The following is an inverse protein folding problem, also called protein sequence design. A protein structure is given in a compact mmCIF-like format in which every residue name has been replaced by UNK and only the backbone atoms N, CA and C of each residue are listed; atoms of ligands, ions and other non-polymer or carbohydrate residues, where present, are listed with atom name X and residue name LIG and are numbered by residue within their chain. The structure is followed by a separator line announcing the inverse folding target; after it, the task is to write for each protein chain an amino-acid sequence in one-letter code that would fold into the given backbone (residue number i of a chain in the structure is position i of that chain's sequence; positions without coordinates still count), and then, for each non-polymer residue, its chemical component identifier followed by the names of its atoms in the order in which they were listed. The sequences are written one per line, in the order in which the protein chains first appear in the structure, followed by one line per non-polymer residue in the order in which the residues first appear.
data_IF_144297116842
#
_entry.id   IF_144297116842
#
_cell.length_a   1.000
_cell.length_b   1.000
_cell.length_c   1.000
_cell.angle_alpha   90.00
_cell.angle_beta   90.00
_cell.angle_gamma   90.00
#
_symmetry.space_group_name_H-M   'P 1'
#
loop_
_entity.id
_entity.type
_entity.pdbx_description
1 polymer ?
#
# COMPACT_ATOMS: atom_id res chain seq x y z
N UNK A 1 19.81 15.20 -28.11
CA UNK A 1 21.33 14.23 -27.21
C UNK A 1 20.55 14.69 -26.01
N UNK A 2 19.81 13.82 -25.20
CA UNK A 2 19.54 13.60 -23.92
C UNK A 2 20.27 13.27 -22.68
N UNK A 3 20.60 14.64 -21.70
CA UNK A 3 21.42 14.07 -20.79
C UNK A 3 20.96 13.36 -20.02
N UNK A 4 21.84 11.85 -20.09
CA UNK A 4 21.82 11.03 -18.65
C UNK A 4 22.51 11.68 -17.34
N UNK A 5 21.65 12.06 -16.58
CA UNK A 5 21.65 12.51 -14.92
C UNK A 5 21.86 11.19 -14.25
N UNK A 6 23.32 11.44 -14.10
CA UNK A 6 24.21 10.53 -13.61
C UNK A 6 23.20 10.40 -11.89
N UNK A 7 22.46 9.89 -10.98
CA UNK A 7 22.06 9.65 -9.32
C UNK A 7 22.98 9.70 -9.22
N UNK A 8 23.47 11.01 -8.48
CA UNK A 8 24.29 11.45 -6.96
C UNK A 8 23.93 10.78 -5.91
N UNK A 9 24.24 9.77 -5.77
CA UNK A 9 24.37 8.98 -4.15
C UNK A 9 24.55 10.05 -3.22
N UNK A 10 23.59 10.95 -2.96
CA UNK A 10 23.10 11.07 -1.42
C UNK A 10 23.12 10.24 -0.81
N UNK A 11 23.90 10.35 0.62
CA UNK A 11 24.56 8.85 0.92
C UNK A 11 22.51 7.85 1.10
N UNK A 12 23.08 6.88 0.87
CA UNK A 12 21.81 5.64 1.00
C UNK A 12 21.11 5.83 2.11
N UNK A 13 19.90 6.26 2.53
CA UNK A 13 19.17 5.86 3.89
C UNK A 13 19.99 4.25 4.42
N UNK A 14 20.28 4.28 5.06
CA UNK A 14 20.17 2.52 5.61
C UNK A 14 18.90 1.57 5.97
N UNK A 15 19.08 0.84 5.13
CA UNK A 15 18.12 0.10 4.54
C UNK A 15 17.63 -0.57 3.33
N UNK A 16 18.19 -0.08 1.96
CA UNK A 16 18.43 -0.28 0.79
C UNK A 16 18.84 -1.27 0.71
N UNK A 17 19.63 -2.51 1.05
CA UNK A 17 20.36 -3.71 0.68
C UNK A 17 19.41 -4.65 0.25
N UNK A 18 20.36 -5.88 -0.80
CA UNK A 18 19.92 -6.60 -1.53
C UNK A 18 18.94 -7.84 -0.41
N UNK A 19 19.01 -7.73 1.07
CA UNK A 19 18.59 -8.65 2.00
C UNK A 19 17.29 -9.42 1.53
N UNK A 20 17.40 -10.34 0.92
CA UNK A 20 16.23 -11.18 0.74
C UNK A 20 15.38 -11.15 2.36
N UNK A 21 14.50 -10.85 2.21
CA UNK A 21 13.66 -11.31 3.97
C UNK A 21 13.90 -12.38 4.47
N UNK A 22 14.85 -12.93 5.15
CA UNK A 22 15.13 -13.83 5.60
C UNK A 22 13.84 -15.07 6.09
N UNK A 23 13.23 -15.63 6.00
CA UNK A 23 11.87 -16.26 6.49
C UNK A 23 11.87 -16.54 7.59
N UNK A 24 11.63 -15.22 8.86
CA UNK A 24 11.69 -15.40 10.40
C UNK A 24 9.97 -15.37 10.32
N UNK A 25 9.45 -16.40 10.66
CA UNK A 25 8.10 -16.62 10.78
C UNK A 25 6.51 -16.96 9.91
N UNK A 26 6.82 -17.13 8.82
CA UNK A 26 5.82 -17.51 7.72
C UNK A 26 5.84 -18.64 8.11
N UNK A 27 4.48 -19.07 8.55
CA UNK A 27 4.12 -20.30 8.40
C UNK A 27 4.15 -21.20 7.11
N UNK A 28 4.03 -22.46 7.30
CA UNK A 28 4.30 -23.29 5.89
C UNK A 28 2.69 -22.91 5.41
N UNK A 29 3.19 -22.31 3.78
CA UNK A 29 1.59 -21.90 2.94
C UNK A 29 1.19 -22.97 2.61
N UNK A 30 -0.15 -22.25 2.62
CA UNK A 30 -1.39 -23.97 2.45
C UNK A 30 -1.36 -23.84 1.01
N UNK A 31 -1.64 -24.76 0.03
CA UNK A 31 -2.11 -24.64 -1.21
C UNK A 31 -3.89 -24.51 -1.23
N UNK A 32 -3.85 -24.09 -2.24
CA UNK A 32 -5.40 -23.44 -3.27
C UNK A 32 -6.44 -24.11 -2.25
N UNK A 33 -6.11 -25.45 -2.46
CA UNK A 33 -7.39 -26.41 -2.28
C UNK A 33 -7.25 -26.86 -0.78
N UNK A 34 -5.94 -26.85 0.27
CA UNK A 34 -6.49 -26.67 1.54
C UNK A 34 -7.09 -25.08 2.23
N UNK A 35 -6.67 -24.23 1.23
CA UNK A 35 -7.22 -22.84 1.52
C UNK A 35 -8.34 -23.07 1.53
N UNK A 36 -9.25 -23.62 0.15
CA UNK A 36 -10.67 -23.92 0.00
C UNK A 36 -11.21 -24.60 0.86
N UNK A 37 -10.78 -25.18 1.48
CA UNK A 37 -10.90 -26.39 2.12
C UNK A 37 -11.60 -25.63 3.58
N UNK A 38 -10.33 -25.02 4.23
CA UNK A 38 -10.31 -23.91 5.67
C UNK A 38 -11.49 -23.13 5.84
N UNK A 39 -11.30 -22.24 4.34
CA UNK A 39 -12.38 -21.34 4.57
C UNK A 39 -13.69 -21.92 4.33
N UNK A 40 -14.12 -23.01 4.05
CA UNK A 40 -15.24 -23.50 3.81
C UNK A 40 -15.91 -24.48 5.24
N UNK A 41 -14.49 -24.91 6.18
CA UNK A 41 -14.70 -25.64 7.48
C UNK A 41 -14.95 -24.39 8.50
N UNK A 42 -14.12 -23.23 7.98
CA UNK A 42 -14.22 -22.16 9.00
C UNK A 42 -15.63 -21.63 9.06
N UNK A 43 -16.45 -21.21 7.78
CA UNK A 43 -17.24 -20.39 7.14
C UNK A 43 -16.76 -18.77 7.82
N UNK A 44 -17.50 -17.49 7.34
CA UNK A 44 -17.59 -16.51 7.41
C UNK A 44 -17.51 -15.89 9.02
N UNK A 45 -17.94 -16.39 10.27
CA UNK A 45 -17.44 -16.79 11.22
C UNK A 45 -16.53 -17.04 11.86
N UNK A 46 -15.74 -17.66 11.21
CA UNK A 46 -14.64 -18.53 12.28
C UNK A 46 -13.70 -17.69 11.59
N UNK A 47 -13.47 -17.00 10.30
CA UNK A 47 -12.59 -15.77 9.39
C UNK A 47 -12.59 -14.84 10.50
N UNK A 48 -13.79 -14.62 10.90
CA UNK A 48 -14.27 -13.21 11.86
C UNK A 48 -13.50 -13.39 13.04
N UNK A 49 -13.62 -15.01 13.35
CA UNK A 49 -13.21 -14.77 14.95
C UNK A 49 -11.21 -15.02 15.20
N UNK A 50 -10.96 -15.32 13.79
CA UNK A 50 -9.59 -15.08 13.80
C UNK A 50 -8.99 -14.33 14.01
N UNK A 51 -9.78 -13.51 12.58
CA UNK A 51 -9.51 -11.79 12.49
C UNK A 51 -9.33 -10.86 14.31
N UNK A 52 -10.60 -11.17 14.85
CA UNK A 52 -10.46 -10.95 16.37
C UNK A 52 -9.42 -11.04 17.05
N UNK A 53 -8.89 -12.82 16.88
CA UNK A 53 -7.85 -13.14 17.36
C UNK A 53 -6.73 -12.04 17.11
N UNK A 54 -5.93 -11.53 15.75
CA UNK A 54 -5.02 -11.06 15.46
C UNK A 54 -4.96 -9.37 15.77
N UNK A 55 -6.64 -8.89 15.81
CA UNK A 55 -7.22 -7.21 15.95
C UNK A 55 -6.28 -7.19 17.69
N UNK A 56 -6.90 -7.74 18.78
CA UNK A 56 -6.72 -8.27 20.25
C UNK A 56 -5.51 -8.07 20.31
N UNK A 57 -4.72 -8.39 19.81
CA UNK A 57 -2.95 -8.52 20.04
C UNK A 57 -2.39 -6.84 20.29
N UNK A 58 -1.95 -6.24 20.96
CA UNK A 58 -1.42 -4.96 21.07
C UNK A 58 -0.57 -4.84 20.32
N UNK A 59 -0.39 -3.29 19.76
CA UNK A 59 0.65 -3.16 19.13
C UNK A 59 2.05 -3.69 19.40
N UNK A 60 2.93 -3.49 18.60
CA UNK A 60 4.15 -4.54 19.05
C UNK A 60 5.18 -3.35 18.51
N UNK A 61 5.12 -2.22 19.50
CA UNK A 61 6.04 -0.89 18.69
C UNK A 61 5.78 0.36 19.52
N UNK A 62 6.82 1.25 18.99
CA UNK A 62 6.59 2.54 20.10
C UNK A 62 6.53 3.61 18.78
N UNK A 63 5.44 4.51 19.53
CA UNK A 63 4.87 6.06 18.04
C UNK A 63 5.66 7.29 18.88
N UNK A 64 7.24 7.40 19.36
CA UNK A 64 7.99 8.60 19.68
C UNK A 64 7.36 9.72 18.86
N UNK A 65 8.07 9.40 17.97
CA UNK A 65 8.43 10.68 16.40
C UNK A 65 6.94 10.91 16.99
N UNK A 66 5.62 9.93 16.25
CA UNK A 66 4.28 10.36 15.61
C UNK A 66 3.14 11.41 17.07
N UNK A 67 4.13 11.42 18.17
CA UNK A 67 3.44 11.82 19.64
C UNK A 67 4.49 13.22 19.76
N UNK A 68 5.42 13.36 19.07
CA UNK A 68 6.05 14.88 19.60
C UNK A 68 5.04 15.95 19.03
N UNK A 69 5.11 17.04 19.60
CA UNK A 69 3.68 18.07 19.71
C UNK A 69 4.04 18.90 18.21
N UNK A 70 5.36 18.92 18.18
CA UNK A 70 5.65 19.57 16.62
C UNK A 70 4.96 18.46 15.48
N UNK A 71 4.86 17.25 15.46
CA UNK A 71 4.20 16.20 14.71
C UNK A 71 2.67 15.75 14.60
N UNK A 72 1.95 16.09 16.05
CA UNK A 72 0.64 15.68 15.86
C UNK A 72 -0.22 16.29 15.26
N UNK A 73 0.32 17.65 14.27
CA UNK A 73 -1.05 17.77 13.25
C UNK A 73 -0.38 17.92 12.11
N UNK A 74 0.72 16.65 11.56
CA UNK A 74 1.05 16.01 10.81
C UNK A 74 0.21 14.76 10.58
N UNK A 75 -0.06 13.95 11.97
CA UNK A 75 -1.29 13.04 11.67
C UNK A 75 -2.61 13.27 11.38
N UNK A 76 -2.97 12.76 10.52
CA UNK A 76 -4.87 12.77 9.95
C UNK A 76 -5.38 12.34 10.87
N UNK A 77 -5.13 11.22 11.71
CA UNK A 77 -5.93 10.37 12.51
C UNK A 77 -4.83 10.44 13.78
N UNK A 78 -5.94 11.10 15.34
CA UNK A 78 -4.84 10.95 16.77
C UNK A 78 -4.65 9.69 16.58
N UNK A 79 -5.61 8.31 16.39
CA UNK A 79 -5.86 6.84 16.59
C UNK A 79 -4.45 6.31 15.94
N UNK A 80 -3.83 6.69 14.63
CA UNK A 80 -3.49 6.28 13.54
C UNK A 80 -2.08 6.88 13.28
N UNK A 81 -1.08 5.84 13.94
CA UNK A 81 0.16 6.16 13.92
C UNK A 81 1.04 5.88 13.56
N UNK A 82 2.32 6.08 13.08
CA UNK A 82 3.66 5.31 12.51
C UNK A 82 4.15 4.77 13.85
N UNK A 83 4.77 3.36 13.40
CA UNK A 83 5.14 3.12 14.05
C UNK A 83 6.94 3.64 13.90
N UNK A 84 7.92 3.68 15.41
CA UNK A 84 9.27 4.02 15.20
C UNK A 84 9.90 3.44 14.49
N UNK A 85 10.41 2.22 14.75
CA UNK A 85 10.78 0.99 14.24
C UNK A 85 10.73 0.98 12.44
N UNK A 86 9.77 1.34 11.63
CA UNK A 86 9.39 0.97 10.28
C UNK A 86 9.28 2.20 10.05
N UNK A 87 8.99 3.74 10.38
CA UNK A 87 8.78 4.62 9.95
C UNK A 87 9.66 5.28 8.57
N UNK A 88 8.83 5.78 7.72
CA UNK A 88 9.85 6.56 6.84
C UNK A 88 10.86 7.81 7.17
N UNK A 89 12.34 7.56 7.39
CA UNK A 89 12.49 8.91 7.76
C UNK A 89 13.01 9.91 6.72
N UNK A 90 12.12 11.05 6.55
CA UNK A 90 12.54 12.22 5.53
C UNK A 90 14.32 12.71 6.08
N UNK A 91 14.60 13.30 4.52
CA UNK A 91 16.09 14.35 5.10
C UNK A 91 15.79 15.29 5.90
N UNK A 92 16.57 16.09 6.84
CA UNK A 92 15.76 17.32 7.45
C UNK A 92 16.10 18.68 6.57
N UNK A 93 15.13 19.24 6.68
CA UNK A 93 14.97 20.55 5.93
C UNK A 93 15.81 21.47 6.52
N UNK A 94 15.66 21.75 7.95
CA UNK A 94 15.97 22.83 9.08
C UNK A 94 17.04 22.00 9.67
N UNK A 95 18.27 22.33 10.00
CA UNK A 95 19.41 21.19 10.94
C UNK A 95 18.93 21.43 12.52
N UNK A 96 18.08 22.78 12.66
CA UNK A 96 18.21 23.34 14.01
C UNK A 96 16.59 22.44 14.76
N UNK A 97 15.74 22.05 13.50
CA UNK A 97 14.54 21.50 13.68
C UNK A 97 14.57 19.78 13.48
N UNK A 98 15.03 18.88 14.09
CA UNK A 98 15.02 17.43 13.79
C UNK A 98 13.45 17.05 13.89
N UNK A 99 12.47 17.57 14.13
CA UNK A 99 11.01 17.20 13.69
C UNK A 99 10.72 17.54 12.55
N UNK A 100 11.62 17.89 11.53
CA UNK A 100 11.22 18.07 9.88
C UNK A 100 11.19 16.53 9.05
N UNK A 101 12.03 15.56 9.77
CA UNK A 101 12.05 14.36 9.17
C UNK A 101 10.82 13.43 9.31
N UNK A 102 9.60 13.87 9.96
CA UNK A 102 9.35 13.07 10.13
C UNK A 102 7.42 13.10 9.29
N UNK A 103 7.88 12.25 8.92
CA UNK A 103 6.16 11.44 7.97
C UNK A 103 5.22 10.16 8.03
N UNK A 104 3.99 10.40 8.77
CA UNK A 104 3.17 8.92 9.08
C UNK A 104 2.90 8.29 7.58
N UNK A 105 4.21 7.80 7.55
CA UNK A 105 4.93 6.55 6.89
C UNK A 105 5.33 4.90 7.08
N UNK A 106 5.16 4.31 7.36
CA UNK A 106 5.80 3.56 7.72
C UNK A 106 6.05 2.01 6.07
N UNK A 107 7.70 1.45 6.22
CA UNK A 107 7.93 0.38 5.47
C UNK A 107 7.26 -0.95 5.59
N UNK A 108 7.00 -1.44 4.66
CA UNK A 108 6.59 -2.37 4.55
C UNK A 108 6.73 -3.48 3.66
N UNK A 109 7.04 -4.66 4.20
CA UNK A 109 7.85 -6.06 3.48
C UNK A 109 6.86 -6.83 2.26
N UNK A 110 7.27 -6.77 1.38
CA UNK A 110 6.50 -7.61 0.87
C UNK A 110 6.92 -9.30 0.17
N UNK A 111 6.77 -9.75 -0.44
CA UNK A 111 6.86 -11.17 -0.86
C UNK A 111 8.72 -11.26 -1.22
N UNK A 112 9.11 -12.11 -0.41
CA UNK A 112 10.79 -12.08 -0.83
C UNK A 112 11.04 -10.75 -1.55
N UNK A 113 10.92 -9.41 -0.60
CA UNK A 113 11.42 -8.27 -0.39
C UNK A 113 11.30 -7.15 0.10
N UNK A 114 12.14 -7.07 0.97
CA UNK A 114 12.37 -5.94 2.30
C UNK A 114 11.70 -4.56 1.44
N UNK A 115 10.97 -3.90 2.44
CA UNK A 115 11.07 -2.42 2.09
C UNK A 115 10.18 -2.57 0.70
N UNK A 116 9.28 -2.96 0.47
CA UNK A 116 8.66 -3.19 -1.17
C UNK A 116 7.76 -2.15 -1.05
N UNK A 117 6.86 -1.97 0.16
CA UNK A 117 5.97 -0.48 0.09
C UNK A 117 6.14 0.17 0.94
N UNK A 118 5.70 1.35 1.07
CA UNK A 118 5.77 2.75 1.61
C UNK A 118 3.96 2.59 1.90
N UNK A 119 3.28 2.56 3.54
CA UNK A 119 2.09 2.94 4.08
C UNK A 119 2.00 3.90 4.40
N UNK A 120 0.99 4.79 4.13
CA UNK A 120 1.15 5.94 4.50
C UNK A 120 -0.67 6.46 4.52
N UNK A 121 -0.81 7.40 5.26
CA UNK A 121 -2.32 8.11 5.37
C UNK A 121 -2.31 9.01 4.04
N UNK A 122 -3.68 9.81 3.82
CA UNK A 122 -3.66 10.52 2.70
C UNK A 122 -3.21 11.63 3.27
N UNK A 123 -2.33 12.40 2.16
CA UNK A 123 -1.87 13.63 2.70
C UNK A 123 -2.68 14.60 3.01
N UNK A 124 -2.28 15.20 3.52
CA UNK A 124 -3.06 16.97 4.19
C UNK A 124 -2.19 17.43 3.20
N UNK A 125 -2.88 19.02 3.38
CA UNK A 125 -2.90 20.22 2.74
C UNK A 125 -1.19 20.33 3.31
N UNK A 126 -0.88 20.69 4.81
CA UNK A 126 0.12 20.82 4.93
C UNK A 126 1.21 19.43 5.36
N UNK A 127 0.98 18.77 5.05
CA UNK A 127 1.62 17.36 4.50
C UNK A 127 2.49 17.12 2.77
N UNK A 128 2.17 18.01 2.05
CA UNK A 128 2.12 17.79 0.46
C UNK A 128 3.56 17.77 -0.01
N UNK A 129 3.94 18.94 1.06
CA UNK A 129 5.61 19.02 0.50
C UNK A 129 6.39 18.27 1.10
N UNK A 130 6.23 17.13 2.11
CA UNK A 130 6.70 16.04 2.67
C UNK A 130 6.54 14.58 2.09
N UNK A 131 5.31 14.59 1.73
CA UNK A 131 4.82 13.25 0.82
C UNK A 131 5.29 13.05 -0.47
N UNK A 132 5.60 14.41 -1.29
CA UNK A 132 6.60 14.58 -2.79
C UNK A 132 8.06 14.63 -2.31
N UNK A 133 8.53 15.16 -1.49
CA UNK A 133 9.93 15.16 -0.80
C UNK A 133 10.28 13.41 -0.38
N UNK A 134 9.08 12.78 0.48
CA UNK A 134 8.97 11.32 0.71
C UNK A 134 9.28 10.14 -0.96
N UNK A 135 8.55 10.55 -1.90
CA UNK A 135 8.36 9.71 -3.14
C UNK A 135 9.88 10.29 -3.67
N UNK A 136 10.34 10.94 -4.00
CA UNK A 136 11.61 11.72 -4.81
C UNK A 136 12.62 10.98 -3.55
N UNK A 137 13.01 10.80 -2.27
CA UNK A 137 14.07 10.64 -1.67
C UNK A 137 13.72 9.32 -1.84
N UNK A 138 12.69 8.62 -1.86
CA UNK A 138 12.63 6.76 -1.95
C UNK A 138 13.00 6.09 -3.06
N UNK A 139 12.89 7.60 -4.20
CA UNK A 139 12.94 7.06 -5.45
C UNK A 139 11.44 6.15 -6.19
N UNK A 140 10.64 6.07 -5.53
CA UNK A 140 9.29 5.34 -5.49
C UNK A 140 9.01 6.29 -6.77
N UNK A 141 8.60 5.24 -7.67
CA UNK A 141 8.08 5.37 -8.94
C UNK A 141 6.78 4.65 -9.22
N UNK A 142 6.04 4.78 -8.71
CA UNK A 142 4.21 3.97 -8.51
C UNK A 142 3.77 4.31 -6.82
N UNK A 143 2.55 5.02 -7.18
CA UNK A 143 1.69 5.14 -6.07
C UNK A 143 0.10 4.84 -6.25
N UNK A 144 -0.30 4.00 -5.28
CA UNK A 144 -1.24 4.13 -5.12
C UNK A 144 -2.61 4.02 -4.61
N UNK A 145 -3.47 4.99 -4.78
CA UNK A 145 -4.46 5.59 -3.81
C UNK A 145 -5.87 4.73 -3.87
N UNK A 146 -6.02 4.21 -2.81
CA UNK A 146 -7.27 3.19 -2.52
C UNK A 146 -9.03 3.55 -2.05
N UNK A 147 -8.87 5.20 -2.18
CA UNK A 147 -9.91 6.31 -1.65
C UNK A 147 -9.67 6.97 -2.76
N UNK A 148 -10.96 7.75 -2.66
CA UNK A 148 -11.53 8.61 -3.38
C UNK A 148 -11.14 10.01 -2.64
N UNK A 149 -10.45 11.06 -3.14
CA UNK A 149 -10.35 12.29 -2.18
C UNK A 149 -12.08 12.97 -1.25
N UNK A 150 -12.59 12.66 -2.04
CA UNK A 150 -14.17 12.60 -0.90
C UNK A 150 -15.05 11.75 -0.96
N UNK A 151 -15.66 11.06 0.31
CA UNK A 151 -16.10 10.14 0.03
C UNK A 151 -17.26 10.69 1.17
N UNK A 152 -18.90 10.35 0.50
CA UNK A 152 -20.10 10.66 1.64
C UNK A 152 -19.98 12.25 2.23
N UNK A 153 -19.47 13.17 1.40
CA UNK A 153 -19.40 14.82 2.15
C UNK A 153 -18.16 14.72 3.34
N UNK A 154 -17.15 13.87 3.00
CA UNK A 154 -16.13 13.81 4.02
C UNK A 154 -15.03 13.72 3.58
N UNK A 155 -13.60 14.87 3.63
CA UNK A 155 -12.43 14.83 3.03
C UNK A 155 -11.43 13.49 3.23
N UNK A 156 -11.13 12.68 2.88
CA UNK A 156 -10.42 11.29 3.44
C UNK A 156 -8.99 11.44 2.49
N UNK A 157 -8.53 12.37 1.46
CA UNK A 157 -7.29 13.12 1.33
C UNK A 157 -7.12 14.16 0.17
N UNK A 158 -6.44 15.01 0.84
CA UNK A 158 -6.04 16.31 -0.01
C UNK A 158 -5.60 15.87 -1.71
N UNK A 159 -6.10 16.74 -2.11
CA UNK A 159 -5.75 16.78 -3.21
C UNK A 159 -4.19 17.17 -3.95
N UNK A 160 -3.42 16.42 -3.58
CA UNK A 160 -1.75 16.85 -3.87
C UNK A 160 -1.19 16.34 -5.03
N UNK A 161 -2.01 16.11 -6.35
CA UNK A 161 -1.54 16.19 -7.49
C UNK A 161 -2.97 17.32 -8.66
N UNK A 162 -2.21 17.51 -9.25
CA UNK A 162 -3.38 18.49 -10.19
C UNK A 162 -3.90 17.70 -11.10
N UNK A 163 -5.23 17.59 -11.30
CA UNK A 163 -5.79 16.43 -12.38
C UNK A 163 -6.01 16.44 -13.62
N UNK A 164 -6.23 18.06 -13.63
CA UNK A 164 -6.35 18.06 -15.10
C UNK A 164 -4.76 17.86 -15.79
N UNK A 165 -4.58 17.49 -17.45
CA UNK A 165 -3.81 17.37 -18.24
C UNK A 165 -2.94 18.54 -18.70
N UNK A 166 -1.69 18.78 -18.15
CA UNK A 166 -1.45 20.14 -18.44
C UNK A 166 -1.02 21.20 -16.98
N UNK A 167 -1.77 20.47 -16.16
CA UNK A 167 -1.94 21.17 -15.11
C UNK A 167 -0.58 20.84 -14.17
N UNK A 168 -0.02 22.35 -13.15
CA UNK A 168 1.21 22.12 -12.66
C UNK A 168 0.91 22.30 -10.92
N UNK A 169 1.49 21.80 -9.89
CA UNK A 169 1.56 22.29 -8.51
C UNK A 169 2.58 22.11 -8.02
N UNK A 170 2.76 23.42 -6.96
CA UNK A 170 3.97 23.51 -6.29
C UNK A 170 3.60 22.91 -5.00
N UNK A 171 4.78 22.03 -4.09
CA UNK A 171 4.99 21.59 -2.65
C UNK A 171 6.42 21.57 -2.24
N UNK A 172 6.68 22.81 -1.80
CA UNK A 172 7.93 22.65 -0.86
C UNK A 172 8.70 22.38 -1.57
N UNK A 173 9.29 23.00 -2.72
CA UNK A 173 10.70 22.41 -3.02
C UNK A 173 10.65 21.77 -4.82
N UNK A 174 9.19 21.27 -4.93
CA UNK A 174 9.31 20.34 -5.82
C UNK A 174 7.36 20.92 -6.66
N UNK A 175 7.74 20.68 -8.19
CA UNK A 175 6.75 20.42 -8.84
C UNK A 175 6.00 19.22 -9.66
N UNK A 176 5.18 19.48 -9.73
CA UNK A 176 4.11 18.18 -9.89
C UNK A 176 3.14 18.46 -11.24
N UNK A 177 3.41 18.05 -12.34
CA UNK A 177 2.78 17.94 -13.38
C UNK A 177 2.16 16.75 -14.13
N UNK A 178 0.70 16.70 -14.38
CA UNK A 178 0.22 15.96 -15.13
C UNK A 178 -0.11 16.12 -16.36
N UNK A 179 0.80 14.70 -16.84
CA UNK A 179 1.17 14.85 -18.44
C UNK A 179 -0.10 14.18 -19.35
N UNK A 180 -0.69 12.79 -18.92
CA UNK A 180 -1.63 12.04 -19.19
C UNK A 180 -2.45 11.29 -17.81
N UNK A 181 -3.82 11.18 -18.65
CA UNK A 181 -4.84 11.00 -17.48
C UNK A 181 -5.61 9.46 -18.35
N UNK A 182 -5.90 8.60 -17.73
CA UNK A 182 -6.59 7.24 -18.27
C UNK A 182 -7.43 7.21 -17.45
N UNK A 183 -8.92 6.66 -17.67
CA UNK A 183 -9.85 6.97 -16.89
C UNK A 183 -10.62 5.44 -17.23
N UNK A 184 -10.99 4.90 -16.07
CA UNK A 184 -11.57 3.48 -16.16
C UNK A 184 -13.17 3.59 -15.30
N UNK A 185 -13.84 2.25 -15.83
CA UNK A 185 -14.85 2.24 -14.38
C UNK A 185 -14.19 2.08 -13.22
N UNK A 186 -13.46 1.47 -12.69
CA UNK A 186 -13.32 1.11 -10.92
C UNK A 186 -11.90 2.09 -10.68
N UNK A 187 -11.05 2.79 -11.80
CA UNK A 187 -10.22 2.88 -11.40
C UNK A 187 -9.44 4.47 -12.51
N UNK A 188 -8.64 5.02 -12.02
CA UNK A 188 -8.20 6.33 -13.04
C UNK A 188 -6.59 6.24 -12.54
N UNK A 189 -6.27 6.25 -14.24
CA UNK A 189 -4.10 6.51 -13.75
C UNK A 189 -3.63 8.07 -14.26
N UNK A 190 -3.29 8.62 -13.60
CA UNK A 190 -2.39 9.72 -14.15
C UNK A 190 -0.70 9.73 -14.40
N UNK A 191 -0.28 9.94 -15.39
CA UNK A 191 1.11 9.74 -15.62
C UNK A 191 1.21 11.33 -15.14
N UNK A 192 2.58 11.18 -13.89
CA UNK A 192 2.94 12.55 -13.39
C UNK A 192 4.38 12.68 -13.78
N UNK A 193 4.94 14.03 -13.48
CA UNK A 193 5.98 14.28 -13.98
C UNK A 193 6.13 15.28 -12.15
N UNK A 194 7.42 14.33 -11.66
CA UNK A 194 7.98 15.04 -10.57
C UNK A 194 9.30 15.96 -10.93
N UNK A 195 9.47 17.00 -10.43
CA UNK A 195 10.81 17.70 -10.40
C UNK A 195 10.93 18.11 -9.57
N UNK A 196 12.30 17.99 -8.44
CA UNK A 196 12.47 18.81 -8.08
C UNK A 196 13.54 19.95 -8.35
N UNK A 197 12.85 20.82 -7.83
CA UNK A 197 13.28 22.60 -8.52
C UNK A 197 14.51 22.86 -8.44
N UNK A 198 15.30 22.27 -6.98
CA UNK A 198 16.89 22.62 -6.86
C UNK A 198 17.56 22.51 -7.66
N UNK A 199 17.10 21.16 -8.14
CA UNK A 199 18.30 20.81 -9.15
C UNK A 199 17.76 20.23 -10.76
N UNK A 200 16.51 21.11 -10.79
CA UNK A 200 16.17 20.59 -12.27
C UNK A 200 15.59 19.42 -12.80
N UNK A 201 16.10 18.13 -11.85
CA UNK A 201 15.42 16.65 -12.46
C UNK A 201 14.55 16.74 -12.16
N UNK A 202 13.85 15.93 -13.52
CA UNK A 202 12.72 15.25 -13.18
C UNK A 202 12.07 13.76 -13.31
N UNK A 203 11.60 13.07 -12.61
CA UNK A 203 11.07 11.38 -13.11
C UNK A 203 9.55 11.47 -13.31
N UNK A 204 9.37 10.36 -13.80
CA UNK A 204 8.03 10.32 -14.28
C UNK A 204 7.25 8.97 -12.86
N UNK A 205 6.06 9.62 -12.66
CA UNK A 205 5.40 9.00 -11.43
C UNK A 205 4.02 8.46 -12.28
N UNK A 206 3.94 7.03 -11.38
CA UNK A 206 2.55 6.25 -12.17
C UNK A 206 1.85 6.25 -10.73
N UNK A 207 0.32 6.91 -11.36
CA UNK A 207 -0.20 7.28 -9.90
C UNK A 207 -1.58 6.68 -10.33
N UNK A 208 -2.11 5.49 -9.83
CA UNK A 208 -3.17 4.53 -9.85
C UNK A 208 -4.06 5.06 -8.41
N UNK A 209 -5.38 5.63 -8.84
CA UNK A 209 -6.42 5.76 -8.15
C UNK A 209 -7.53 4.64 -8.60
N UNK A 210 -7.65 3.71 -6.94
CA UNK A 210 -8.99 2.66 -7.35
C UNK A 210 -10.19 3.61 -6.62
N UNK A 211 -10.93 3.68 -7.49
CA UNK A 211 -11.74 4.65 -7.03
C UNK A 211 -13.44 3.96 -6.34
N UNK A 212 -13.65 2.85 -6.70
CA UNK A 212 -14.74 1.62 -6.72
C UNK A 212 -14.64 0.83 -5.12
N UNK A 213 -13.89 1.24 -4.54
CA UNK A 213 -13.66 0.79 -3.11
C UNK A 213 -14.95 1.98 -1.97
N UNK A 214 -15.39 1.10 -1.65
CA UNK A 214 -16.30 1.88 -0.30
C UNK A 214 -16.20 2.38 0.87
N UNK A 215 -16.31 3.48 0.93
CA UNK A 215 -16.32 3.87 2.08
C UNK A 215 -16.87 2.92 3.32
N UNK A 216 -15.45 2.04 4.46
CA UNK A 216 -16.36 1.32 5.30
C UNK A 216 -16.94 0.00 4.43
N UNK A 217 -16.09 -1.03 3.91
CA UNK A 217 -16.55 -2.37 3.58
C UNK A 217 -15.43 -2.74 2.70
N UNK A 218 -15.60 -3.70 1.40
CA UNK A 218 -14.95 -4.37 0.58
C UNK A 218 -15.19 -3.83 -1.01
N UNK A 219 -14.50 -4.00 -2.14
CA UNK A 219 -14.62 -3.76 -3.57
C UNK A 219 -15.25 -4.60 -3.95
N UNK A 220 -16.55 -3.57 -4.77
CA UNK A 220 -17.35 -4.23 -5.83
C UNK A 220 -18.56 -5.30 -5.05
N UNK A 221 -18.76 -4.99 -3.69
CA UNK A 221 -19.71 -5.95 -3.03
C UNK A 221 -19.16 -7.00 -2.49
N UNK A 222 -18.25 -7.58 -2.58
CA UNK A 222 -17.12 -8.42 -2.48
C UNK A 222 -16.15 -9.30 -3.35
N UNK A 223 -16.74 -8.81 -4.62
CA UNK A 223 -16.13 -9.61 -5.88
C UNK A 223 -14.47 -8.85 -6.24
N UNK A 224 -14.04 -9.68 -6.21
CA UNK A 224 -12.18 -9.55 -6.48
C UNK A 224 -11.87 -9.20 -7.54
N UNK A 225 -12.62 -9.46 -8.60
CA UNK A 225 -11.81 -9.56 -10.30
C UNK A 225 -11.46 -7.98 -10.10
N UNK A 226 -12.20 -6.93 -9.89
CA UNK A 226 -11.49 -5.34 -10.74
C UNK A 226 -10.26 -5.16 -9.45
N UNK A 227 -10.27 -5.47 -8.36
CA UNK A 227 -9.28 -4.98 -7.75
C UNK A 227 -7.90 -5.81 -7.88
N UNK A 228 -8.04 -7.37 -8.40
CA UNK A 228 -6.96 -7.96 -8.72
C UNK A 228 -6.54 -7.78 -10.15
N UNK A 229 -7.48 -6.72 -10.68
CA UNK A 229 -7.10 -6.86 -12.12
C UNK A 229 -6.17 -5.13 -11.76
N UNK A 230 -6.66 -4.24 -11.13
CA UNK A 230 -6.09 -3.53 -10.80
C UNK A 230 -4.67 -3.58 -10.21
N UNK A 231 -4.39 -4.89 -9.10
CA UNK A 231 -3.21 -5.33 -8.27
C UNK A 231 -2.00 -5.56 -9.44
N UNK A 232 -2.33 -6.40 -10.84
CA UNK A 232 -1.30 -6.45 -11.56
C UNK A 232 -1.26 -5.51 -12.75
N UNK A 233 -2.11 -4.49 -12.91
CA UNK A 233 -1.58 -3.10 -13.69
C UNK A 233 -0.52 -2.54 -12.77
N UNK A 234 -0.81 -2.42 -11.44
CA UNK A 234 0.07 -2.04 -10.45
C UNK A 234 1.57 -2.78 -10.31
N UNK A 235 1.57 -3.76 -10.72
CA UNK A 235 2.85 -4.40 -10.94
C UNK A 235 3.36 -4.44 -12.16
N UNK A 236 2.67 -4.40 -13.28
CA UNK A 236 3.03 -3.89 -14.72
C UNK A 236 3.57 -2.47 -14.39
N UNK A 237 3.34 -1.71 -13.87
CA UNK A 237 3.56 -0.29 -13.66
C UNK A 237 4.89 -0.67 -13.30
N UNK A 238 4.89 -0.97 -12.31
CA UNK A 238 5.96 -0.98 -11.16
C UNK A 238 7.53 -2.22 -12.31
N UNK A 239 7.04 -2.66 -12.72
CA UNK A 239 7.90 -3.69 -13.64
C UNK A 239 8.44 -2.86 -14.90
N UNK A 240 7.82 -1.98 -15.76
CA UNK A 240 7.90 -0.92 -16.53
C UNK A 240 8.95 0.64 -15.96
N UNK A 241 8.72 0.77 -15.15
CA UNK A 241 9.36 1.80 -13.99
C UNK A 241 10.65 1.59 -13.62
N UNK A 242 10.57 0.14 -12.97
CA UNK A 242 11.75 -0.50 -13.08
C UNK A 242 12.83 -0.68 -14.24
N UNK A 243 12.43 -1.19 -15.24
CA UNK A 243 13.33 -1.32 -16.84
C UNK A 243 13.63 -0.07 -16.97
N UNK A 244 13.13 1.19 -16.95
CA UNK A 244 13.56 2.19 -17.25
C UNK A 244 14.49 2.82 -16.53
N UNK A 245 14.56 2.86 -14.53
CA UNK A 245 15.60 2.88 -13.95
C UNK A 245 17.13 2.10 -14.60
N UNK A 246 16.87 1.30 -15.26
CA UNK A 246 18.09 0.23 -15.70
C UNK A 246 19.04 0.21 -14.48
N UNK A 247 20.49 0.48 -14.84
CA UNK A 247 20.98 0.11 -13.90
C UNK A 247 21.16 1.51 -13.19
N UNK A 248 20.82 3.16 -12.66
CA UNK A 248 20.67 3.61 -12.27
C UNK A 248 19.74 3.24 -11.00
N UNK A 249 19.15 2.28 -10.31
CA UNK A 249 18.86 1.75 -9.55
C UNK A 249 19.47 0.42 -9.07
N UNK A 250 20.53 0.78 -7.87
CA UNK A 250 21.26 -0.49 -7.34
C UNK A 250 20.52 -0.79 -5.96
N UNK A 251 19.17 -0.35 -5.87
CA UNK A 251 18.45 -1.57 -4.53
C UNK A 251 17.44 -2.88 -5.31
N UNK A 252 16.87 -3.48 -4.77
CA UNK A 252 16.28 -4.78 -4.82
C UNK A 252 15.73 -4.68 -6.28
N UNK A 253 15.98 -6.04 -7.48
CA UNK A 253 15.87 -6.15 -8.55
C UNK A 253 14.11 -6.05 -9.12
N UNK A 254 13.01 -5.63 -8.25
CA UNK A 254 11.94 -5.54 -8.55
C UNK A 254 11.95 -4.09 -8.42
N UNK A 255 12.90 -3.11 -8.16
CA UNK A 255 12.51 -1.62 -8.51
C UNK A 255 12.06 -1.04 -6.30
N UNK A 256 12.11 0.10 -6.48
CA UNK A 256 12.17 0.99 -5.39
C UNK A 256 10.38 0.57 -4.78
N UNK A 257 10.58 1.29 -3.37
CA UNK A 257 9.54 0.96 -2.48
C UNK A 257 8.21 1.38 -3.58
N UNK A 258 6.81 0.67 -3.57
CA UNK A 258 5.32 1.07 -3.91
C UNK A 258 4.91 2.29 -2.96
N UNK A 259 4.70 3.47 -2.87
CA UNK A 259 3.29 4.05 -2.06
C UNK A 259 2.58 3.58 -2.31
N UNK A 260 1.44 3.28 -1.12
CA UNK A 260 0.11 2.92 -1.01
C UNK A 260 -0.54 3.58 0.07
N UNK A 261 -1.83 4.26 -0.10
CA UNK A 261 -2.24 4.81 0.76
C UNK A 261 -3.98 4.79 0.50
N UNK A 262 -4.69 4.85 1.68
CA UNK A 262 -5.91 5.18 1.44
C UNK A 262 -6.34 6.80 2.33
N UNK A 263 -7.47 6.53 3.31
CA UNK A 263 -7.53 7.99 4.12
C UNK A 263 -6.52 7.78 5.41
N UNK A 264 -6.62 6.61 6.27
CA UNK A 264 -5.70 6.17 7.37
C UNK A 264 -4.54 5.68 6.90
N UNK A 265 -4.40 4.94 5.79
CA UNK A 265 -3.28 4.39 5.27
C UNK A 265 -3.03 2.70 5.94
N UNK A 266 -4.18 2.52 6.37
CA UNK A 266 -4.24 0.95 7.36
C UNK A 266 -5.30 0.23 7.13
N UNK A 267 -6.77 0.28 6.61
CA UNK A 267 -7.70 -0.72 6.59
C UNK A 267 -7.96 -1.13 4.62
N UNK A 268 -7.89 -0.16 3.46
CA UNK A 268 -7.92 -1.21 2.17
C UNK A 268 -6.36 -0.88 1.80
N UNK A 269 -5.91 0.20 1.83
CA UNK A 269 -3.83 -0.35 1.99
C UNK A 269 -3.47 -1.30 2.71
N UNK A 270 -3.65 -2.27 3.92
CA UNK A 270 -3.27 -3.26 4.01
C UNK A 270 -4.16 -4.20 3.42
N UNK A 271 -5.46 -4.27 2.98
CA UNK A 271 -6.22 -4.86 2.26
C UNK A 271 -5.11 -5.31 1.02
N UNK A 272 -5.06 -3.81 0.29
CA UNK A 272 -4.02 -4.38 -1.01
C UNK A 272 -2.89 -5.07 -1.14
N UNK A 273 -1.97 -4.39 0.78
CA UNK A 273 -0.87 -5.01 0.40
C UNK A 273 -1.07 -6.93 0.84
N UNK A 274 -1.86 -7.31 1.41
CA UNK A 274 -2.01 -8.66 1.64
C UNK A 274 -2.37 -9.03 0.53
N UNK A 275 -3.47 -8.83 -0.24
CA UNK A 275 -3.19 -9.44 -1.71
C UNK A 275 -2.02 -9.47 -2.90
N UNK A 276 -1.57 -8.85 -2.33
CA UNK A 276 -0.05 -8.51 -3.08
C UNK A 276 0.80 -9.66 -2.59
N UNK A 277 1.51 -9.46 -1.84
CA UNK A 277 1.73 -10.52 -0.87
C UNK A 277 1.76 -12.04 -1.02
N UNK A 278 0.18 -12.61 -1.03
CA UNK A 278 -0.40 -13.41 -1.41
C UNK A 278 -0.66 -14.00 -2.39
N UNK A 279 -0.87 -12.93 -3.61
CA UNK A 279 -0.72 -13.50 -4.87
C UNK A 279 0.53 -13.83 -5.28
N UNK A 280 1.66 -12.91 -4.93
CA UNK A 280 2.49 -12.98 -5.13
C UNK A 280 3.85 -14.56 -4.84
N UNK A 281 2.92 -14.69 -3.62
CA UNK A 281 3.65 -16.18 -3.13
C UNK A 281 2.82 -17.25 -3.96
N UNK A 282 1.80 -17.20 -3.61
CA UNK A 282 0.85 -18.07 -4.70
C UNK A 282 1.32 -18.29 -5.75
N UNK A 283 1.86 -17.12 -6.82
CA UNK A 283 2.62 -17.38 -8.47
C UNK A 283 3.75 -18.02 -8.28
N UNK A 284 4.44 -18.28 -7.02
CA UNK A 284 5.84 -18.54 -6.85
C UNK A 284 6.29 -19.80 -5.75
N UNK A 285 5.56 -20.58 -4.90
CA UNK A 285 5.29 -21.28 -4.51
C UNK A 285 4.27 -22.16 -4.53
N UNK A 286 3.21 -21.65 -5.21
CA UNK A 286 1.68 -22.51 -5.19
C UNK A 286 1.44 -23.03 -4.04
N UNK A 287 1.51 -21.70 -3.14
CA UNK A 287 1.01 -21.49 -1.50
C UNK A 287 0.63 -20.09 -0.96
N UNK A 288 0.12 -19.98 -0.33
CA UNK A 288 -0.52 -18.68 0.52
C UNK A 288 -0.82 -18.76 2.16
N UNK A 289 -0.44 -17.75 2.64
CA UNK A 289 -0.88 -17.50 3.95
C UNK A 289 -0.87 -16.26 4.31
N UNK A 290 -2.40 -16.05 4.44
CA UNK A 290 -3.52 -15.02 4.19
C UNK A 290 -3.06 -14.28 5.92
N UNK A 291 -3.28 -15.54 6.84
CA UNK A 291 -3.16 -14.76 8.38
C UNK A 291 -1.75 -14.02 8.55
N UNK A 292 -0.40 -14.86 8.28
CA UNK A 292 0.98 -14.55 8.47
C UNK A 292 1.20 -13.46 7.72
N UNK A 293 0.40 -12.98 6.67
CA UNK A 293 0.26 -12.15 5.59
C UNK A 293 0.16 -10.31 6.51
N UNK A 294 -1.10 -11.06 7.18
CA UNK A 294 -1.36 -9.96 7.65
C UNK A 294 -1.00 -9.64 9.02
N UNK A 295 -0.37 -10.34 9.79
CA UNK A 295 0.33 -10.35 10.83
C UNK A 295 1.26 -9.95 10.83
N UNK A 296 2.45 -10.06 9.48
CA UNK A 296 3.39 -9.25 9.44
C UNK A 296 3.11 -7.68 8.62
N UNK A 297 1.96 -7.69 8.18
CA UNK A 297 2.13 -6.53 7.79
C UNK A 297 1.35 -5.05 9.14
N UNK A 298 1.01 -6.10 9.84
CA UNK A 298 0.38 -5.20 10.98
C UNK A 298 1.41 -5.41 11.96
N UNK A 299 2.38 -5.58 12.30
CA UNK A 299 4.05 -5.51 13.03
C UNK A 299 4.97 -4.26 12.26
N UNK A 300 4.58 -4.26 10.74
CA UNK A 300 5.27 -3.12 10.72
C UNK A 300 4.34 -1.94 10.03
N UNK A 301 3.09 -1.98 10.08
CA UNK A 301 2.01 -0.84 9.81
C UNK A 301 1.19 -1.28 10.79
N UNK A 302 0.54 -0.34 12.05
CA UNK A 302 0.03 -0.22 13.24
C UNK A 302 -1.44 -0.67 12.98
N UNK A 303 -2.44 -1.64 13.25
CA UNK A 303 -3.79 -1.84 12.78
C UNK A 303 -4.12 -2.07 11.15
N UNK A 304 -3.33 -2.21 10.65
CA UNK A 304 -3.48 -2.45 9.02
C UNK A 304 -4.43 -3.80 8.91
N UNK A 305 -5.22 -3.57 8.20
CA UNK A 305 -7.11 -4.46 8.12
C UNK A 305 -7.27 -4.18 9.14
N UNK A 306 -8.40 -2.99 8.73
CA UNK A 306 -9.33 -2.26 10.07
C UNK A 306 -10.49 -3.01 10.01
N UNK A 307 -10.82 -3.52 9.49
CA UNK A 307 -12.21 -4.42 9.38
C UNK A 307 -12.24 -5.80 9.43
N UNK A 308 -12.79 -6.45 10.30
CA UNK A 308 -13.11 -8.06 9.87
C UNK A 308 -13.66 -8.52 8.37
N UNK A 309 -14.67 -7.73 7.33
CA UNK A 309 -14.79 -7.75 6.60
C UNK A 309 -13.51 -7.70 5.57
N UNK A 310 -12.88 -6.69 5.54
CA UNK A 310 -11.34 -6.55 4.33
C UNK A 310 -10.82 -8.19 4.81
N UNK A 311 -10.78 -8.47 6.39
CA UNK A 311 -9.79 -10.17 6.35
C UNK A 311 -10.33 -11.08 5.41
N UNK A 312 -11.58 -11.13 5.69
CA UNK A 312 -12.41 -12.25 5.20
C UNK A 312 -12.64 -12.19 3.19
N UNK A 313 -12.49 -10.63 2.94
CA UNK A 313 -12.39 -10.23 1.25
C UNK A 313 -11.15 -10.87 1.29
N UNK A 314 -9.72 -10.98 1.90
CA UNK A 314 -8.35 -11.24 1.22
C UNK A 314 -8.57 -12.82 0.61
N UNK A 315 -9.24 -13.51 1.77
CA UNK A 315 -9.72 -15.09 1.64
C UNK A 315 -10.21 -15.29 0.17
N UNK A 316 -11.73 -14.57 0.44
CA UNK A 316 -12.14 -14.70 -1.16
C UNK A 316 -11.54 -14.58 -1.70
N UNK A 317 -10.40 -13.57 -2.64
CA UNK A 317 -10.53 -12.96 -3.15
C UNK A 317 -8.87 -13.74 -3.68
N UNK A 318 -8.48 -14.12 -2.91
CA UNK A 318 -7.31 -14.65 -2.99
C UNK A 318 -7.53 -16.35 -3.98
N UNK A 319 -9.06 -17.00 -3.38
CA UNK A 319 -9.47 -17.93 -4.16
C UNK A 319 -9.97 -17.58 -5.01
N UNK A 320 -10.40 -16.65 -5.54
CA UNK A 320 -11.17 -15.92 -7.18
C UNK A 320 -9.63 -15.87 -7.91
N UNK A 321 -8.97 -15.61 -7.31
CA UNK A 321 -7.18 -15.16 -8.06
C UNK A 321 -6.97 -16.82 -8.23
N UNK A 322 -6.91 -17.75 -7.65
CA UNK A 322 -6.63 -19.04 -7.88
C UNK A 322 -7.51 -19.95 -8.99
N UNK A 323 -8.56 -19.51 -8.90
CA UNK A 323 -9.72 -19.89 -9.81
C UNK A 323 -9.46 -19.05 -11.05
N UNK A 324 -8.55 -17.77 -11.20
CA UNK A 324 -8.98 -17.56 -12.21
C UNK A 324 -7.41 -17.73 -12.81
N UNK A 325 -6.21 -18.13 -12.26
CA UNK A 325 -5.41 -18.30 -12.77
C UNK A 325 -4.99 -19.91 -12.76
N UNK A 326 -6.13 -20.43 -12.73
CA UNK A 326 -5.82 -22.24 -13.09
C UNK A 326 -5.56 -22.81 -11.88
N UNK A 327 -5.40 -22.63 -10.92
CA UNK A 327 -4.71 -23.16 -9.44
C UNK A 327 -5.91 -24.13 -8.76
N UNK A 328 -7.20 -23.64 -8.89
CA UNK A 328 -8.35 -24.28 -8.72
C UNK A 328 -9.19 -24.40 -9.89
N UNK A 329 -10.29 -25.21 -10.08
CA UNK A 329 -11.22 -25.69 -10.79
C UNK A 329 -12.83 -24.34 -10.72
N UNK A 330 -12.95 -24.82 -9.66
CA UNK A 330 -13.79 -23.91 -8.91
C UNK A 330 -13.83 -23.54 -7.42
N UNK A 331 -14.15 -22.05 -6.92
CA UNK A 331 -13.90 -21.91 -5.36
C UNK A 331 -15.52 -21.82 -5.43
N UNK A 332 -16.52 -22.72 -5.11
CA UNK A 332 -17.87 -23.02 -4.75
C UNK A 332 -18.18 -22.75 -3.26
N UNK A 333 -18.36 -21.22 -2.74
CA UNK A 333 -18.60 -21.22 -1.07
C UNK A 333 -20.01 -21.24 -0.90
N UNK A 334 -20.74 -21.87 -1.25
CA UNK A 334 -21.92 -22.11 -1.43
C UNK A 334 -22.35 -21.90 0.51
N UNK A 335 -23.31 -21.54 0.89
CA UNK A 335 -23.75 -21.41 2.56
C UNK A 335 -22.87 -20.00 3.27
N UNK A 336 -21.40 -19.86 2.48
CA UNK A 336 -20.70 -19.08 3.52
C UNK A 336 -21.18 -18.01 4.15
N UNK A 337 -22.48 -17.37 3.29
CA UNK A 337 -23.32 -15.88 3.23
C UNK A 337 -24.90 -16.00 4.06
N UNK A 338 -24.73 -17.22 4.63
CA UNK A 338 -26.42 -17.93 4.78
C UNK A 338 -26.39 -17.29 6.57
N UNK A 339 -25.97 -16.96 7.23
CA UNK A 339 -25.87 -16.90 8.88
C UNK A 339 -26.27 -15.07 8.75
N UNK A 340 -26.99 -14.34 7.80
CA UNK A 340 -27.61 -13.15 8.65
C UNK A 340 -29.13 -13.17 8.69
N UNK A 341 -29.97 -14.00 8.77
CA UNK A 341 -31.56 -14.17 8.60
C UNK A 341 -31.84 -14.32 10.31
N UNK A 342 -30.92 -14.68 11.35
CA UNK A 342 -31.67 -14.88 12.45
C UNK A 342 -30.85 -14.18 13.78
N UNK A 343 -30.79 -12.81 13.45
CA UNK A 343 -30.87 -11.96 14.82
C UNK A 343 -32.20 -10.78 14.42
N UNK A 344 -33.92 -10.92 14.35
CA UNK A 344 -34.86 -9.84 14.46
C UNK A 344 -35.80 -10.94 15.35
N UNK A 345 -35.12 -10.63 17.27
CA UNK A 345 -36.70 -10.88 17.40
C UNK A 345 -36.73 -10.10 19.00
#
# INVERSE_FOLDING_TARGET
MQARGTWSSGEASPGLSDEECGGAGGGAGEPPAALLARVRALGRRGLVAEYEEIRARPPNGTFHHAKLPSNLSKNRYTDVLCYDHSRVILSQTDPDDSTTDYINANYVDGYKQKNAFICTQGPLPKTFGDFWRMVWEQGSLVIVMTTRAVERGRVKCGQYWPAAVGARQLHAGFAVTTEAVEQEDDYTISHLLLTDLRTEQSRRVWHGQYTRWPDYGVPGGGRAPPVLRFLLLVRRAQQRARNELGDAWAGHSRGPPIVVHCSAGIGRTGTFLTLDICTSRLAAEGACDVRGAVERVRAQRAHSIQMPDQYVFCHLALLEYAVMHGYLESAELSGFDDEHEDESD
#
